data_IF_264395213284
#
_entry.id   IF_264395213284
#
_cell.length_a   1.000
_cell.length_b   1.000
_cell.length_c   1.000
_cell.angle_alpha   90.00
_cell.angle_beta   90.00
_cell.angle_gamma   90.00
#
_symmetry.space_group_name_H-M   'P 1'
#
loop_
_entity.id
_entity.type
_entity.pdbx_description
1 polymer ?
#
# COMPACT_ATOMS: atom_id res chain seq x y z
N UNK A 1 12.04 23.16 -1.54
CA UNK A 1 11.64 22.29 -2.60
C UNK A 1 12.78 22.79 -3.88
N UNK A 2 13.60 21.85 -4.34
CA UNK A 2 14.80 22.16 -5.26
C UNK A 2 13.91 22.56 -6.61
N UNK A 3 14.66 23.17 -7.50
CA UNK A 3 13.97 23.38 -8.86
C UNK A 3 13.92 22.14 -9.57
N UNK A 4 13.43 22.16 -10.40
CA UNK A 4 12.59 21.10 -11.58
C UNK A 4 11.94 21.94 -12.83
N UNK A 5 12.28 21.11 -13.85
CA UNK A 5 11.22 21.15 -15.15
C UNK A 5 9.85 20.46 -14.94
N UNK A 6 9.22 20.83 -15.68
CA UNK A 6 7.72 19.99 -15.84
C UNK A 6 7.09 19.78 -17.80
N UNK A 7 6.72 18.62 -17.42
CA UNK A 7 6.24 18.62 -19.14
C UNK A 7 4.38 17.79 -18.33
N UNK A 8 3.98 17.54 -19.47
CA UNK A 8 3.35 16.51 -19.99
C UNK A 8 2.97 15.52 -20.97
N UNK A 9 2.48 14.94 -20.57
CA UNK A 9 3.07 13.40 -20.87
C UNK A 9 1.74 13.24 -22.14
N UNK A 10 1.69 12.44 -23.22
CA UNK A 10 -0.06 12.40 -23.97
C UNK A 10 -0.21 10.88 -24.05
N UNK A 11 0.82 10.05 -23.52
CA UNK A 11 0.39 8.61 -23.48
C UNK A 11 1.15 8.11 -22.32
N UNK A 12 0.70 6.88 -22.03
CA UNK A 12 1.29 6.06 -20.71
C UNK A 12 2.70 5.82 -21.79
N UNK A 13 2.67 5.14 -22.61
CA UNK A 13 3.88 4.67 -23.25
C UNK A 13 4.99 5.88 -23.39
N UNK A 14 4.74 7.41 -23.45
CA UNK A 14 5.51 8.25 -23.48
C UNK A 14 5.65 8.57 -22.38
N UNK A 15 5.17 8.86 -21.25
CA UNK A 15 5.05 8.92 -20.03
C UNK A 15 6.34 8.06 -19.25
N UNK A 16 6.23 7.03 -19.76
CA UNK A 16 7.22 5.70 -19.09
C UNK A 16 8.64 5.83 -19.97
N UNK A 17 8.37 6.24 -21.16
CA UNK A 17 10.04 6.59 -21.71
C UNK A 17 10.37 7.87 -21.49
N UNK A 18 9.97 9.10 -21.30
CA UNK A 18 10.15 10.00 -20.84
C UNK A 18 11.24 9.72 -19.49
N UNK A 19 10.36 9.17 -18.29
CA UNK A 19 10.94 8.77 -17.08
C UNK A 19 12.35 7.86 -17.47
N UNK A 20 12.15 6.97 -17.78
CA UNK A 20 13.04 6.08 -18.67
C UNK A 20 14.60 6.48 -18.85
N UNK A 21 14.29 7.75 -19.80
CA UNK A 21 15.64 8.38 -20.29
C UNK A 21 15.99 9.11 -19.19
N UNK A 22 15.64 9.85 -18.94
CA UNK A 22 15.84 11.21 -17.97
C UNK A 22 16.46 11.07 -17.07
N UNK A 23 16.99 11.35 -16.42
CA UNK A 23 18.10 10.83 -14.75
C UNK A 23 17.00 12.34 -13.81
N UNK A 24 16.74 11.47 -12.57
CA UNK A 24 15.86 12.00 -11.49
C UNK A 24 14.80 12.38 -12.10
N UNK A 25 13.84 11.94 -13.17
CA UNK A 25 12.82 12.15 -13.64
C UNK A 25 11.85 11.42 -12.23
N UNK A 26 10.33 11.95 -12.31
CA UNK A 26 9.42 11.32 -11.64
C UNK A 26 7.89 11.51 -12.42
N UNK A 27 7.12 10.76 -12.12
CA UNK A 27 6.00 11.01 -12.64
C UNK A 27 5.04 11.87 -11.28
N UNK A 28 4.07 12.38 -11.95
CA UNK A 28 2.87 13.33 -10.72
C UNK A 28 1.81 13.46 -11.56
N UNK A 29 1.33 12.23 -10.11
CA UNK A 29 -0.64 12.23 -10.31
C UNK A 29 -0.92 13.35 -9.58
N UNK A 30 -1.83 13.28 -8.57
CA UNK A 30 -2.06 13.96 -7.37
C UNK A 30 -1.68 14.85 -6.53
N UNK A 31 0.02 14.16 -6.89
CA UNK A 31 1.01 14.99 -5.76
C UNK A 31 0.92 14.89 -4.30
N UNK A 32 0.02 13.90 -3.59
CA UNK A 32 -0.62 13.94 -2.39
C UNK A 32 0.61 13.20 -1.41
N UNK A 33 1.80 12.76 -1.92
CA UNK A 33 2.66 12.41 -1.35
C UNK A 33 4.18 12.73 -2.23
N UNK A 34 4.24 12.77 -3.31
CA UNK A 34 5.46 13.32 -3.69
C UNK A 34 5.77 14.53 -3.39
N UNK A 35 5.09 15.51 -3.26
CA UNK A 35 4.84 17.14 -2.73
C UNK A 35 5.39 17.22 -2.00
N UNK A 36 4.91 16.56 -0.85
CA UNK A 36 5.47 16.58 0.68
C UNK A 36 6.78 16.10 0.53
N UNK A 37 7.16 15.12 0.23
CA UNK A 37 8.51 14.71 0.11
C UNK A 37 9.63 15.88 -0.56
N UNK A 38 9.14 16.69 -1.46
CA UNK A 38 9.91 17.37 -1.92
C UNK A 38 9.83 18.60 -1.72
N UNK A 39 9.04 18.63 -0.92
CA UNK A 39 8.79 19.82 0.28
C UNK A 39 10.06 19.57 1.55
N UNK A 40 9.99 18.59 1.93
CA UNK A 40 11.42 18.31 2.55
C UNK A 40 12.76 17.72 2.21
N UNK A 41 12.30 17.89 0.78
CA UNK A 41 14.02 17.67 0.40
C UNK A 41 14.12 16.23 0.36
N UNK A 42 13.66 15.02 0.78
CA UNK A 42 13.55 13.78 1.18
C UNK A 42 13.45 13.23 -0.48
N UNK A 43 12.75 13.98 -1.27
CA UNK A 43 12.55 13.21 -2.97
C UNK A 43 12.95 15.05 -3.51
N UNK A 44 14.39 14.39 -4.35
CA UNK A 44 14.32 15.79 -5.06
C UNK A 44 14.44 15.57 -6.78
N UNK A 45 13.36 15.29 -7.42
CA UNK A 45 13.65 15.03 -8.61
C UNK A 45 14.16 16.60 -9.58
N UNK A 46 14.88 16.49 -10.68
CA UNK A 46 15.11 17.24 -11.32
C UNK A 46 14.09 17.17 -12.67
N UNK A 47 12.86 16.83 -12.83
CA UNK A 47 12.19 16.89 -13.92
C UNK A 47 10.97 15.80 -13.33
N UNK A 48 9.25 16.87 -13.82
CA UNK A 48 8.43 16.31 -13.59
C UNK A 48 7.79 15.51 -14.56
N UNK A 49 6.89 14.64 -14.75
CA UNK A 49 6.49 14.22 -15.92
C UNK A 49 4.66 13.82 -15.29
N UNK A 50 3.70 14.94 -15.62
CA UNK A 50 2.49 15.08 -15.40
C UNK A 50 1.55 13.83 -16.44
N UNK A 51 1.46 12.83 -15.41
CA UNK A 51 0.49 12.05 -16.07
C UNK A 51 -1.32 12.08 -16.01
N UNK A 52 -1.61 13.28 -15.18
CA UNK A 52 -2.80 13.49 -15.18
C UNK A 52 -4.15 13.14 -16.26
N UNK A 53 -3.35 13.65 -17.28
CA UNK A 53 -4.27 13.52 -19.05
C UNK A 53 -3.92 12.54 -19.70
N UNK A 54 -4.10 11.03 -18.72
CA UNK A 54 -3.66 9.99 -19.88
C UNK A 54 -4.51 9.14 -19.94
N UNK A 55 -5.91 9.69 -19.36
CA UNK A 55 -7.19 8.60 -19.63
C UNK A 55 -7.77 7.40 -19.00
N UNK A 56 -6.23 7.98 -18.00
CA UNK A 56 -6.66 6.25 -16.84
C UNK A 56 -7.03 6.30 -15.85
N UNK A 57 -8.29 7.31 -15.79
CA UNK A 57 -9.51 7.89 -14.70
C UNK A 57 -10.59 6.88 -14.60
N UNK A 58 -10.94 5.80 -15.79
CA UNK A 58 -12.10 4.85 -15.49
C UNK A 58 -11.95 3.39 -14.10
N UNK A 59 -12.83 3.37 -14.11
CA UNK A 59 -13.37 1.83 -13.82
C UNK A 59 -14.13 0.78 -14.42
N UNK A 60 -13.63 0.07 -15.00
CA UNK A 60 -14.52 -0.77 -15.92
C UNK A 60 -14.53 -2.83 -15.20
N UNK A 61 -15.46 -3.03 -16.00
CA UNK A 61 -15.88 -4.47 -15.60
C UNK A 61 -14.79 -5.54 -16.95
N UNK A 62 -14.43 -6.19 -15.89
CA UNK A 62 -13.29 -7.39 -16.57
C UNK A 62 -14.81 -8.35 -17.64
N UNK A 63 -13.78 -8.78 -18.54
CA UNK A 63 -14.32 -10.06 -19.66
C UNK A 63 -14.91 -11.09 -18.38
N UNK A 64 -13.85 -11.05 -17.51
CA UNK A 64 -13.61 -12.45 -16.52
C UNK A 64 -14.82 -11.96 -15.28
N UNK A 65 -15.79 -10.90 -15.23
CA UNK A 65 -16.18 -10.48 -14.15
C UNK A 65 -15.71 -9.71 -12.70
N UNK A 66 -14.58 -9.41 -13.32
CA UNK A 66 -14.24 -8.50 -12.51
C UNK A 66 -13.96 -7.65 -12.36
N UNK A 67 -12.93 -6.41 -11.73
CA UNK A 67 -13.01 -4.54 -12.41
C UNK A 67 -11.79 -4.36 -12.70
N UNK A 68 -11.35 -3.62 -13.44
CA UNK A 68 -10.11 -2.65 -13.79
C UNK A 68 -10.38 -1.40 -13.40
N UNK A 69 -9.60 -0.84 -12.65
CA UNK A 69 -9.30 0.48 -11.91
C UNK A 69 -8.03 0.81 -12.69
N UNK A 70 -8.11 2.13 -13.39
CA UNK A 70 -7.38 2.96 -14.23
C UNK A 70 -6.25 3.60 -13.07
N UNK A 71 -4.98 3.72 -13.23
CA UNK A 71 -4.13 4.25 -12.64
C UNK A 71 -4.39 5.60 -11.84
N UNK A 72 -5.25 6.54 -12.65
CA UNK A 72 -5.71 7.93 -12.01
C UNK A 72 -6.49 8.24 -11.90
N UNK A 73 -7.66 7.19 -11.30
CA UNK A 73 -9.08 6.73 -10.46
C UNK A 73 -8.65 7.42 -9.37
N UNK A 74 -9.89 8.58 -8.47
CA UNK A 74 -9.32 9.17 -7.22
C UNK A 74 -9.78 8.45 -6.36
N UNK A 75 -8.99 8.60 -5.24
CA UNK A 75 -9.21 7.18 -4.16
C UNK A 75 -11.14 7.72 -3.25
N UNK A 76 -11.44 9.03 -3.69
CA UNK A 76 -12.87 9.02 -3.48
C UNK A 76 -13.86 8.53 -4.15
N UNK A 77 -13.47 8.64 -5.85
CA UNK A 77 -14.32 7.93 -6.74
C UNK A 77 -14.56 6.42 -6.84
N UNK A 78 -13.26 6.23 -6.68
CA UNK A 78 -13.20 4.31 -6.13
C UNK A 78 -13.78 4.30 -4.93
N UNK A 79 -13.93 4.71 -3.90
CA UNK A 79 -14.30 4.29 -2.72
C UNK A 79 -15.95 4.43 -2.89
N UNK A 80 -16.36 5.60 -3.77
CA UNK A 80 -17.89 5.76 -4.16
C UNK A 80 -18.56 5.09 -5.18
N UNK A 81 -17.66 4.21 -5.45
CA UNK A 81 -18.38 3.41 -6.74
C UNK A 81 -18.87 2.19 -6.56
N UNK A 82 -20.32 1.73 -6.98
CA UNK A 82 -21.23 1.15 -6.57
C UNK A 82 -21.07 0.08 -6.26
N UNK A 83 -19.88 -0.72 -8.33
CA UNK A 83 -19.67 -2.17 -8.06
C UNK A 83 -18.67 -2.45 -6.63
N UNK A 84 -17.87 -1.60 -6.69
CA UNK A 84 -16.59 -1.35 -5.15
C UNK A 84 -17.35 -1.20 -4.15
N UNK A 85 -18.46 -0.26 -3.68
CA UNK A 85 -19.05 -0.12 -2.48
C UNK A 85 -19.86 -1.80 -2.66
N UNK A 86 -20.71 -2.32 -3.18
CA UNK A 86 -21.38 -3.51 -2.91
C UNK A 86 -20.31 -5.12 -3.16
N UNK A 87 -19.78 -5.26 -3.93
CA UNK A 87 -19.01 -6.47 -4.36
C UNK A 87 -17.32 -6.68 -4.14
N UNK A 88 -16.73 -5.70 -3.70
CA UNK A 88 -15.70 -5.18 -2.89
C UNK A 88 -15.62 -3.99 -1.81
N UNK A 89 -16.52 -4.14 -0.97
CA UNK A 89 -16.95 -3.22 0.23
C UNK A 89 -15.75 -2.88 0.83
N UNK A 90 -14.64 -4.01 1.07
CA UNK A 90 -13.23 -4.03 1.69
C UNK A 90 -12.31 -2.82 1.27
N UNK A 91 -12.30 -3.08 -0.10
CA UNK A 91 -11.56 -1.79 -0.66
C UNK A 91 -12.42 -0.36 -0.12
N UNK A 92 -13.87 -0.44 -0.36
CA UNK A 92 -14.53 1.29 -0.01
C UNK A 92 -14.12 1.45 1.35
N UNK A 93 -14.26 0.29 2.13
CA UNK A 93 -13.66 1.06 3.74
C UNK A 93 -12.41 0.71 4.27
N UNK A 94 -11.50 0.82 3.69
CA UNK A 94 -10.01 0.51 3.65
C UNK A 94 -9.71 1.96 3.00
N UNK A 95 -10.01 2.53 2.27
CA UNK A 95 -9.99 4.24 1.45
C UNK A 95 -10.96 5.04 2.24
N UNK A 96 -11.62 5.14 2.76
CA UNK A 96 -12.47 5.74 3.76
C UNK A 96 -11.53 6.08 4.84
N UNK A 97 -11.22 4.31 5.73
CA UNK A 97 -10.28 4.90 6.53
C UNK A 97 -9.15 5.67 6.52
N UNK A 98 -8.40 5.79 5.39
CA UNK A 98 -7.01 6.61 5.15
C UNK A 98 -7.31 8.12 4.60
N UNK A 99 -6.23 8.90 4.86
CA UNK A 99 -6.18 9.97 5.10
C UNK A 99 -7.29 11.03 5.50
N UNK A 100 -7.69 12.10 4.64
CA UNK A 100 -8.60 12.97 4.46
C UNK A 100 -9.52 12.95 3.09
N UNK A 101 -11.13 13.56 3.77
CA UNK A 101 -11.47 13.79 2.38
C UNK A 101 -10.90 14.78 0.81
N UNK A 102 -10.12 15.26 1.28
CA UNK A 102 -9.72 16.64 0.53
C UNK A 102 -8.34 16.28 0.27
N UNK A 103 -7.75 14.79 0.87
CA UNK A 103 -6.24 14.38 0.29
C UNK A 103 -6.68 13.07 -0.92
N UNK A 104 -7.79 12.39 0.02
CA UNK A 104 -9.00 11.13 -0.91
C UNK A 104 -9.33 11.88 -2.41
N UNK A 105 -9.53 13.22 -2.51
CA UNK A 105 -9.92 13.95 -3.83
C UNK A 105 -8.67 13.90 -4.74
N UNK A 106 -7.77 14.00 -4.43
CA UNK A 106 -6.30 13.99 -5.23
C UNK A 106 -5.32 13.03 -5.60
N UNK A 107 -5.58 12.05 -4.38
CA UNK A 107 -4.69 10.96 -3.95
C UNK A 107 -5.54 9.88 -5.65
N UNK A 108 -4.43 9.36 -6.07
CA UNK A 108 -4.46 8.31 -7.24
C UNK A 108 -4.63 6.95 -6.81
N UNK A 109 -5.42 5.86 -7.33
CA UNK A 109 -4.76 4.47 -7.24
C UNK A 109 -3.39 3.94 -7.11
N UNK A 110 -2.72 4.58 -8.34
CA UNK A 110 -1.01 4.19 -8.42
C UNK A 110 -0.71 4.57 -7.73
N UNK A 111 -0.82 6.15 -7.02
CA UNK A 111 -0.18 6.86 -5.85
C UNK A 111 -0.48 6.34 -4.82
N UNK A 112 -1.21 6.01 -4.44
CA UNK A 112 -1.59 5.74 -3.25
C UNK A 112 -0.67 3.74 -2.76
N UNK A 113 -0.58 3.34 -4.20
CA UNK A 113 0.44 1.88 -3.79
C UNK A 113 1.69 2.00 -3.87
N UNK A 114 2.15 3.16 -4.03
CA UNK A 114 3.60 4.14 -4.54
C UNK A 114 3.75 4.83 -3.43
N UNK A 115 3.01 5.40 -2.59
CA UNK A 115 3.10 6.03 -1.01
C UNK A 115 4.08 5.77 -0.34
N UNK A 116 5.35 6.28 0.12
CA UNK A 116 6.25 5.71 0.42
C UNK A 116 6.10 6.00 2.26
N UNK A 117 7.03 4.93 3.33
CA UNK A 117 6.54 5.01 4.52
C UNK A 117 6.49 6.46 4.98
N UNK A 118 5.92 6.30 6.46
CA UNK A 118 5.89 7.20 7.25
C UNK A 118 6.68 7.01 7.98
N UNK A 119 7.90 6.58 8.41
CA UNK A 119 8.94 6.27 9.59
C UNK A 119 9.39 7.87 10.10
N UNK A 120 9.43 8.53 10.86
CA UNK A 120 9.67 9.49 11.60
C UNK A 120 11.24 9.56 10.87
N UNK A 121 12.07 8.73 11.30
CA UNK A 121 13.63 8.87 11.36
C UNK A 121 13.94 8.80 8.79
N UNK A 122 12.89 8.30 8.10
CA UNK A 122 12.70 9.01 7.24
C UNK A 122 12.62 10.03 6.78
N UNK A 123 11.49 10.91 7.53
CA UNK A 123 11.22 11.77 7.56
C UNK A 123 11.83 13.18 8.01
N UNK A 124 13.02 12.47 8.53
CA UNK A 124 13.95 13.31 9.31
C UNK A 124 15.84 13.24 8.27
N UNK A 125 15.55 14.61 7.55
CA UNK A 125 16.88 14.48 6.67
C UNK A 125 18.27 14.76 7.23
N UNK A 126 18.62 14.86 8.98
CA UNK A 126 19.84 14.53 9.84
C UNK A 126 19.82 13.25 10.01
N UNK A 127 18.63 12.31 9.89
CA UNK A 127 18.78 10.97 10.79
C UNK A 127 18.89 10.08 9.35
N UNK A 128 20.23 8.98 10.19
CA UNK A 128 20.45 7.95 9.25
C UNK A 128 19.23 7.16 8.82
N UNK A 129 19.19 6.47 7.65
CA UNK A 129 18.06 5.91 6.86
C UNK A 129 18.45 5.57 5.13
N UNK A 130 18.63 4.06 5.82
CA UNK A 130 18.84 3.17 4.52
C UNK A 130 17.85 3.06 3.79
N UNK A 131 16.80 3.72 3.74
CA UNK A 131 15.70 4.17 3.05
C UNK A 131 15.93 4.94 1.68
N UNK A 132 16.38 5.93 2.65
CA UNK A 132 16.50 7.56 1.59
C UNK A 132 17.94 7.39 1.48
N UNK A 133 19.09 7.07 1.65
CA UNK A 133 20.52 6.78 1.22
C UNK A 133 21.07 5.52 1.34
N UNK A 134 20.75 4.71 0.79
CA UNK A 134 21.66 3.48 0.91
C UNK A 134 22.93 3.45 1.74
N UNK A 135 23.40 2.72 2.90
CA UNK A 135 24.63 2.58 3.40
C UNK A 135 24.83 3.52 4.48
N UNK A 136 23.69 4.65 4.77
CA UNK A 136 24.06 5.42 5.87
C UNK A 136 23.33 4.81 7.44
N UNK A 137 22.88 3.59 7.52
CA UNK A 137 22.27 2.91 8.38
C UNK A 137 20.82 3.04 8.82
N UNK A 138 20.03 2.49 9.68
CA UNK A 138 18.90 3.13 10.42
C UNK A 138 18.75 3.01 11.47
N UNK A 139 18.58 4.89 12.17
CA UNK A 139 17.71 5.59 13.34
C UNK A 139 16.75 4.94 14.03
N UNK A 140 16.25 4.11 13.17
CA UNK A 140 15.07 3.55 13.94
C UNK A 140 15.68 2.67 14.96
N UNK A 141 16.60 1.68 14.19
CA UNK A 141 16.89 0.34 15.24
C UNK A 141 17.60 0.75 16.33
N UNK A 142 17.16 0.71 17.84
CA UNK A 142 17.44 1.36 19.01
C UNK A 142 17.10 2.68 19.16
N UNK A 143 16.27 3.15 18.32
CA UNK A 143 15.78 4.62 18.68
C UNK A 143 13.91 4.13 19.10
N UNK A 144 13.11 5.16 18.30
CA UNK A 144 11.45 5.38 18.88
C UNK A 144 10.97 4.42 17.68
N UNK A 145 10.64 3.19 18.30
CA UNK A 145 10.22 2.11 17.14
C UNK A 145 8.55 1.38 17.52
N UNK A 146 7.72 2.19 18.47
CA UNK A 146 6.47 2.19 18.65
C UNK A 146 5.80 1.75 17.64
N UNK A 147 5.61 2.57 16.41
CA UNK A 147 4.60 2.73 15.16
C UNK A 147 5.20 1.62 13.97
N UNK A 148 6.58 0.94 13.89
CA UNK A 148 6.94 0.03 13.04
C UNK A 148 6.91 -0.81 13.16
N UNK A 149 7.57 -1.86 12.03
CA UNK A 149 7.03 -3.15 11.52
C UNK A 149 7.72 -4.36 12.71
N UNK A 150 7.00 -5.25 12.81
CA UNK A 150 7.25 -6.55 13.78
C UNK A 150 7.22 -7.80 13.10
N UNK A 151 7.12 -7.75 11.80
CA UNK A 151 7.02 -8.47 10.79
C UNK A 151 7.44 -8.39 9.38
N UNK A 152 9.04 -9.14 8.53
CA UNK A 152 8.83 -9.08 7.28
C UNK A 152 10.07 -7.56 7.44
N UNK A 153 10.48 -7.33 8.47
CA UNK A 153 11.94 -6.67 8.47
C UNK A 153 13.16 -7.17 8.55
N UNK A 154 14.18 -5.97 8.24
CA UNK A 154 15.54 -6.51 8.23
C UNK A 154 16.29 -5.66 9.07
N UNK A 155 17.84 -6.13 9.39
CA UNK A 155 18.35 -5.50 10.20
C UNK A 155 18.54 -3.67 9.54
N UNK A 156 18.30 -3.66 7.94
CA UNK A 156 18.62 -2.44 7.27
C UNK A 156 17.36 -1.66 7.23
N UNK A 157 16.00 -2.44 7.82
CA UNK A 157 15.12 -1.39 7.71
C UNK A 157 13.73 -1.84 8.31
N UNK A 158 13.46 -1.43 9.71
CA UNK A 158 11.71 -1.41 10.17
C UNK A 158 10.42 -0.98 9.99
N UNK A 159 10.59 -0.31 8.99
CA UNK A 159 9.63 0.73 8.53
C UNK A 159 8.63 -0.18 8.01
N UNK A 160 7.38 0.43 8.16
CA UNK A 160 5.63 -0.21 7.88
C UNK A 160 5.52 0.18 6.23
N UNK A 161 4.71 -0.37 5.98
CA UNK A 161 4.03 0.32 4.09
C UNK A 161 2.83 0.95 5.44
N UNK A 162 1.95 2.00 4.58
CA UNK A 162 1.25 2.80 5.31
C UNK A 162 -0.29 2.59 4.70
N UNK A 163 -0.41 1.94 3.13
CA UNK A 163 -1.44 1.79 2.75
C UNK A 163 -2.72 1.32 3.63
N UNK A 164 -3.89 2.06 3.53
CA UNK A 164 -4.91 0.95 4.02
C UNK A 164 -5.20 0.06 2.49
N UNK A 165 -5.56 0.97 1.90
CA UNK A 165 -6.27 0.57 0.44
C UNK A 165 -5.14 -1.22 0.14
N UNK A 166 -3.36 -0.86 0.08
CA UNK A 166 -2.89 -1.92 -0.58
C UNK A 166 -3.43 -3.20 0.69
N UNK A 167 -3.71 -3.09 1.66
CA UNK A 167 -4.13 -4.11 2.48
C UNK A 167 -5.47 -4.64 2.15
N UNK A 168 -5.98 -4.00 1.70
CA UNK A 168 -7.62 -4.42 0.85
C UNK A 168 -7.45 -4.96 -0.08
N UNK A 169 -6.44 -4.61 -1.21
CA UNK A 169 -6.08 -4.90 -2.20
C UNK A 169 -5.10 -6.41 -2.27
N UNK A 170 -4.12 -6.41 -1.58
CA UNK A 170 -4.22 -8.26 -1.27
C UNK A 170 -4.45 -8.75 -0.49
N UNK A 171 -5.68 -8.73 -0.09
CA UNK A 171 -6.82 -9.64 0.31
C UNK A 171 -7.81 -9.89 -0.66
N UNK A 172 -7.74 -8.89 -1.75
CA UNK A 172 -8.18 -9.28 -2.60
C UNK A 172 -7.98 -9.82 -4.16
N UNK A 173 -6.50 -9.72 -4.00
CA UNK A 173 -5.66 -10.90 -4.83
C UNK A 173 -5.55 -9.50 -6.12
N UNK A 174 -5.49 -8.50 -5.98
CA UNK A 174 -5.27 -7.35 -6.98
C UNK A 174 -4.16 -7.76 -7.81
N UNK A 175 -4.21 -7.47 -8.84
CA UNK A 175 -3.26 -7.75 -10.22
C UNK A 175 -2.93 -6.03 -10.62
N UNK A 176 -1.59 -5.94 -10.79
CA UNK A 176 -1.18 -4.55 -11.25
C UNK A 176 -0.53 -4.66 -12.65
N UNK A 177 -1.31 -3.93 -13.31
CA UNK A 177 -1.28 -3.73 -15.13
C UNK A 177 -0.08 -2.35 -14.86
N UNK A 178 1.03 -2.48 -15.66
CA UNK A 178 1.91 -1.54 -16.40
C UNK A 178 2.56 -1.48 -17.09
N UNK A 179 3.12 -0.74 -17.88
CA UNK A 179 3.78 -0.04 -19.42
C UNK A 179 5.36 0.41 -18.85
N UNK A 180 6.54 -0.12 -19.26
CA UNK A 180 7.39 -0.04 -19.55
C UNK A 180 8.19 1.27 -20.56
N UNK A 181 9.27 1.67 -20.34
CA UNK A 181 10.24 2.62 -20.92
C UNK A 181 9.82 2.16 -22.46
N UNK A 182 10.28 0.92 -22.85
CA UNK A 182 10.10 0.26 -23.93
C UNK A 182 8.47 0.05 -25.04
N UNK A 183 7.49 0.41 -24.01
CA UNK A 183 6.21 0.09 -24.39
C UNK A 183 5.48 -0.94 -23.61
N UNK A 184 6.64 -2.20 -23.53
CA UNK A 184 6.05 -3.36 -23.08
C UNK A 184 5.15 -3.61 -22.39
N UNK A 185 4.11 -3.88 -21.92
CA UNK A 185 3.24 -4.16 -20.61
C UNK A 185 3.49 -5.51 -19.98
N UNK A 186 3.11 -5.35 -18.68
CA UNK A 186 3.27 -6.54 -17.73
C UNK A 186 2.00 -6.63 -16.61
N UNK A 187 1.84 -7.49 -16.12
CA UNK A 187 0.53 -7.62 -15.19
C UNK A 187 1.69 -8.41 -13.67
N UNK A 188 1.57 -7.41 -12.75
CA UNK A 188 2.32 -7.96 -11.38
C UNK A 188 1.19 -8.23 -10.13
N UNK A 189 1.00 -9.57 -9.74
CA UNK A 189 0.42 -9.78 -8.57
C UNK A 189 0.90 -8.71 -7.37
N UNK A 190 -0.38 -8.29 -6.75
CA UNK A 190 -0.10 -7.22 -5.70
C UNK A 190 0.76 -8.19 -4.77
N UNK A 191 0.66 -9.29 -4.50
CA UNK A 191 1.56 -10.38 -3.73
C UNK A 191 3.27 -9.73 -3.98
N UNK A 192 3.29 -9.82 -5.11
CA UNK A 192 4.93 -9.56 -5.23
C UNK A 192 5.45 -8.32 -6.18
N UNK A 193 4.13 -6.87 -5.71
CA UNK A 193 4.33 -5.58 -6.01
C UNK A 193 5.17 -5.39 -4.99
N UNK A 194 4.84 -5.32 -4.02
CA UNK A 194 5.78 -4.55 -2.94
C UNK A 194 6.61 -5.47 -1.96
N UNK A 195 8.19 -4.99 -2.51
CA UNK A 195 9.27 -6.31 -1.63
C UNK A 195 9.49 -5.89 -0.16
N UNK A 196 10.21 -6.69 -0.12
CA UNK A 196 10.48 -6.82 2.05
C UNK A 196 11.67 -6.21 1.51
N UNK A 197 12.79 -5.11 2.79
CA UNK A 197 13.75 -4.16 2.37
C UNK A 197 14.91 -5.13 2.23
N UNK A 198 15.02 -6.38 2.94
CA UNK A 198 16.72 -7.00 2.72
C UNK A 198 17.45 -6.05 2.94
N UNK A 199 18.80 -6.27 2.22
CA UNK A 199 19.81 -5.19 2.31
C UNK A 199 19.65 -4.01 1.49
N UNK A 200 18.89 -4.05 0.51
CA UNK A 200 17.95 -2.72 -0.05
C UNK A 200 16.61 -2.01 0.01
N UNK A 201 17.01 -1.78 1.30
CA UNK A 201 15.45 -1.17 2.01
C UNK A 201 14.91 0.30 0.59
N UNK A 202 15.95 0.85 0.12
CA UNK A 202 15.46 1.99 -1.18
C UNK A 202 14.74 1.30 -2.14
N UNK A 203 14.16 0.05 -2.31
CA UNK A 203 13.54 -0.52 -3.32
C UNK A 203 12.58 -1.23 -2.96
N UNK A 204 11.26 -0.28 -3.01
CA UNK A 204 9.80 -0.74 -2.22
C UNK A 204 9.16 -1.26 -3.06
N UNK A 205 9.39 -1.72 -4.40
CA UNK A 205 8.35 -2.41 -5.04
C UNK A 205 9.59 -2.73 -6.34
N UNK A 206 8.52 -3.76 -7.31
CA UNK A 206 9.19 -4.73 -8.22
C UNK A 206 9.23 -3.54 -9.38
N UNK A 207 9.00 -2.28 -9.62
CA UNK A 207 8.69 -1.65 -11.14
C UNK A 207 10.34 -1.38 -11.21
N UNK A 208 10.22 -1.32 -12.48
CA UNK A 208 11.72 -1.30 -13.64
C UNK A 208 11.81 0.02 -13.25
N UNK A 209 12.88 0.98 -13.67
CA UNK A 209 12.84 2.36 -14.07
C UNK A 209 12.02 2.58 -15.11
N UNK A 210 11.29 4.09 -14.82
CA UNK A 210 10.44 4.41 -15.91
C UNK A 210 9.37 3.89 -16.05
N UNK A 211 8.71 2.44 -15.44
CA UNK A 211 7.94 1.30 -15.43
C UNK A 211 6.60 2.42 -14.37
N UNK A 212 5.67 2.76 -15.46
CA UNK A 212 4.24 3.47 -15.20
C UNK A 212 3.17 2.07 -15.22
N UNK A 213 2.67 2.65 -13.65
CA UNK A 213 0.91 1.98 -13.47
C UNK A 213 -0.02 2.34 -14.57
N UNK A 214 -0.22 1.47 -14.99
CA UNK A 214 -2.07 1.91 -15.92
C UNK A 214 -2.80 1.48 -15.48
N UNK A 215 -3.34 0.42 -14.93
CA UNK A 215 -4.77 -0.04 -13.99
C UNK A 215 -4.27 -0.91 -13.07
N UNK A 216 -5.11 -1.37 -11.73
CA UNK A 216 -4.91 -2.38 -10.48
C UNK A 216 -6.19 -3.33 -11.36
N UNK A 217 -6.81 -4.32 -11.50
CA UNK A 217 -7.12 -5.24 -11.84
C UNK A 217 -7.58 -6.39 -10.62
N UNK A 218 -9.40 -6.55 -10.41
CA UNK A 218 -9.47 -6.98 -9.09
C UNK A 218 -10.09 -8.14 -9.80
N UNK A 219 -10.08 -9.54 -9.21
CA UNK A 219 -11.17 -10.59 -10.03
C UNK A 219 -12.22 -10.75 -9.89
N UNK A 220 -13.22 -11.64 -10.21
CA UNK A 220 -14.52 -11.70 -9.92
C UNK A 220 -14.39 -11.79 -8.24
N UNK A 221 -15.56 -11.17 -7.81
CA UNK A 221 -16.17 -11.28 -6.18
C UNK A 221 -16.15 -12.63 -5.67
N UNK A 222 -15.46 -12.89 -4.54
CA UNK A 222 -16.30 -13.74 -3.77
C UNK A 222 -16.64 -14.07 -2.68
N UNK A 223 -17.81 -12.92 -2.68
CA UNK A 223 -18.87 -13.05 -1.80
C UNK A 223 -18.38 -12.50 -0.47
N UNK A 224 -18.95 -13.06 0.42
CA UNK A 224 -18.90 -12.91 1.97
C UNK A 224 -18.92 -11.72 2.66
N UNK A 225 -18.46 -11.61 4.00
CA UNK A 225 -18.24 -10.09 4.93
C UNK A 225 -17.03 -9.52 4.48
N UNK A 226 -17.44 -8.52 3.93
CA UNK A 226 -16.19 -7.48 4.56
C UNK A 226 -16.00 -6.36 5.26
N UNK A 227 -14.55 -6.70 5.91
CA UNK A 227 -14.52 -5.99 6.98
C UNK A 227 -12.88 -5.37 7.04
N UNK A 228 -13.00 -4.00 7.72
CA UNK A 228 -11.57 -3.52 7.46
C UNK A 228 -11.44 -2.54 8.76
N UNK A 229 -11.25 -3.17 9.88
CA UNK A 229 -10.57 -2.53 11.24
C UNK A 229 -9.33 -1.93 11.30
N UNK A 230 -9.37 -0.61 11.59
CA UNK A 230 -7.79 0.04 11.67
C UNK A 230 -7.89 0.80 13.31
N UNK A 231 -7.09 0.30 14.22
CA UNK A 231 -6.76 0.75 15.46
C UNK A 231 -5.31 1.80 14.89
N UNK A 232 -5.91 2.70 15.63
CA UNK A 232 -4.81 3.99 15.37
C UNK A 232 -5.02 4.94 16.68
N UNK A 233 -3.93 5.80 16.80
CA UNK A 233 -4.03 6.78 18.32
C UNK A 233 -4.77 7.67 18.59
N UNK A 234 -5.73 7.83 17.54
CA UNK A 234 -6.30 9.05 17.27
C UNK A 234 -7.96 8.85 16.11
N UNK A 235 -8.85 9.33 16.59
CA UNK A 235 -10.11 8.74 15.93
C UNK A 235 -9.90 8.99 14.31
N UNK A 236 -9.27 10.20 14.05
CA UNK A 236 -9.27 10.57 12.37
C UNK A 236 -7.49 10.80 12.24
N UNK A 237 -7.42 10.67 11.06
CA UNK A 237 -6.54 11.41 9.98
C UNK A 237 -4.98 10.94 10.89
N UNK A 238 -4.78 9.48 10.77
CA UNK A 238 -3.94 8.69 11.37
C UNK A 238 -3.66 7.51 10.96
N UNK A 239 -1.89 7.12 10.52
CA UNK A 239 -2.16 5.73 9.98
C UNK A 239 -2.59 5.01 10.94
N UNK A 240 -2.35 3.61 10.34
CA UNK A 240 -2.47 2.84 11.53
C UNK A 240 -1.72 2.29 12.33
N UNK A 241 -2.07 1.79 13.30
CA UNK A 241 -0.91 0.75 14.22
C UNK A 241 -1.08 -0.51 14.00
N UNK A 242 -2.13 -1.22 14.01
CA UNK A 242 -2.51 -1.97 13.18
C UNK A 242 -3.79 -1.80 12.42
N UNK A 243 -3.81 -2.50 11.19
CA UNK A 243 -5.70 -2.54 10.64
C UNK A 243 -5.33 -4.35 9.97
N UNK A 244 -6.56 -4.12 9.95
CA UNK A 244 -7.11 -5.81 9.57
C UNK A 244 -8.11 -5.85 8.33
N UNK A 245 -7.80 -6.35 6.79
CA UNK A 245 -8.44 -6.15 5.99
C UNK A 245 -8.81 -7.82 5.79
N UNK A 246 -10.26 -7.92 6.48
CA UNK A 246 -10.72 -9.53 6.25
C UNK A 246 -12.12 -9.56 5.60
N UNK A 247 -11.73 -10.56 4.32
CA UNK A 247 -13.30 -11.58 4.12
C UNK A 247 -13.38 -12.64 4.35
N UNK A 248 -14.66 -12.87 5.11
CA UNK A 248 -15.02 -13.82 5.62
C UNK A 248 -16.53 -14.83 5.54
N UNK A 249 -16.43 -15.85 5.23
CA UNK A 249 -17.44 -16.52 4.69
C UNK A 249 -18.50 -16.97 5.60
N UNK A 250 -19.43 -17.61 5.46
CA UNK A 250 -20.16 -18.31 6.45
C UNK A 250 -19.78 -19.62 7.30
N UNK A 251 -19.15 -20.38 6.69
CA UNK A 251 -18.58 -21.43 7.03
C UNK A 251 -17.45 -21.08 7.84
N UNK A 252 -16.63 -19.91 8.20
CA UNK A 252 -15.83 -19.38 8.97
C UNK A 252 -14.47 -19.65 8.19
N UNK A 253 -13.99 -20.07 6.55
CA UNK A 253 -13.08 -19.57 6.05
C UNK A 253 -13.15 -18.30 5.58
N UNK A 254 -11.79 -18.07 4.73
CA UNK A 254 -11.80 -16.27 4.39
C UNK A 254 -10.49 -16.11 4.29
N UNK A 255 -10.23 -14.91 3.40
CA UNK A 255 -8.84 -13.98 3.43
C UNK A 255 -8.74 -12.91 4.58
N UNK A 256 -7.64 -13.15 5.32
CA UNK A 256 -6.92 -11.85 6.01
C UNK A 256 -5.67 -11.39 5.84
N UNK A 257 -5.56 -9.83 5.47
CA UNK A 257 -4.26 -9.17 5.28
C UNK A 257 -4.32 -7.99 6.43
N UNK A 258 -3.11 -8.02 6.48
CA UNK A 258 -2.81 -7.16 7.70
C UNK A 258 -1.75 -5.77 7.22
N UNK A 259 -2.41 -4.64 7.96
CA UNK A 259 -1.07 -3.52 7.86
C UNK A 259 -0.69 -3.01 9.20
N UNK A 260 0.35 -1.84 8.58
CA UNK A 260 0.83 -1.29 9.93
C UNK A 260 1.56 -2.41 10.51
N UNK A 261 2.15 -3.35 10.58
CA UNK A 261 2.53 -4.49 11.11
C UNK A 261 3.92 -4.58 10.34
N UNK A 262 3.99 -4.25 8.99
CA UNK A 262 5.12 -4.90 8.00
C UNK A 262 5.28 -4.05 6.97
N UNK A 263 6.95 -4.09 6.56
CA UNK A 263 6.95 -3.34 5.42
C UNK A 263 6.53 -3.29 3.86
N UNK A 264 5.36 -4.16 3.93
CA UNK A 264 4.42 -4.39 2.65
C UNK A 264 3.20 -4.59 3.53
N UNK A 265 1.66 -4.46 2.59
CA UNK A 265 0.51 -5.10 3.32
C UNK A 265 1.58 -6.85 3.07
N UNK A 266 0.72 -7.23 4.57
CA UNK A 266 1.19 -8.93 5.32
C UNK A 266 -0.11 -9.86 4.90
N UNK A 267 0.14 -10.69 4.33
CA UNK A 267 -0.66 -11.81 4.47
C UNK A 267 -0.15 -13.15 4.22
N UNK A 268 -0.64 -14.23 4.95
CA UNK A 268 -0.28 -15.64 5.50
C UNK A 268 -1.42 -16.61 4.99
N UNK A 269 -1.56 -17.02 3.58
CA UNK A 269 -2.07 -17.92 2.80
C UNK A 269 -2.32 -18.86 4.10
N UNK A 270 -1.52 -19.87 4.31
CA UNK A 270 -1.33 -20.97 5.48
C UNK A 270 -2.24 -20.54 6.75
N UNK A 271 -2.38 -19.16 7.51
CA UNK A 271 -3.12 -18.62 8.25
C UNK A 271 -4.09 -18.67 7.75
N UNK A 272 -5.07 -18.82 6.91
CA UNK A 272 -6.70 -18.12 6.60
C UNK A 272 -6.92 -19.89 6.56
N UNK A 273 -6.39 -20.81 6.58
CA UNK A 273 -6.90 -22.07 6.90
C UNK A 273 -7.21 -22.27 8.20
N UNK A 274 -6.77 -21.62 9.35
CA UNK A 274 -7.06 -21.69 10.68
C UNK A 274 -7.63 -20.15 11.14
N UNK A 275 -8.46 -19.42 10.23
CA UNK A 275 -9.54 -18.42 10.85
C UNK A 275 -10.58 -19.73 11.03
N UNK A 276 -11.09 -20.67 10.67
CA UNK A 276 -12.23 -21.65 11.58
C UNK A 276 -11.71 -21.61 13.12
N UNK A 277 -10.67 -21.69 13.14
CA UNK A 277 -10.07 -22.48 14.55
C UNK A 277 -10.07 -21.01 15.80
N UNK A 278 -10.13 -19.43 15.13
CA UNK A 278 -10.61 -18.71 16.06
C UNK A 278 -8.88 -17.78 15.42
N UNK A 279 -9.17 -16.36 15.71
CA UNK A 279 -8.19 -15.50 15.71
C UNK A 279 -7.03 -15.78 16.21
N UNK A 280 -7.05 -16.23 17.28
CA UNK A 280 -5.55 -16.50 17.79
C UNK A 280 -4.31 -17.85 17.26
N UNK A 281 -5.48 -18.78 16.54
CA UNK A 281 -5.13 -19.95 15.69
C UNK A 281 -4.26 -19.36 14.58
N UNK A 282 -5.06 -18.49 13.52
CA UNK A 282 -5.13 -17.76 12.51
C UNK A 282 -3.10 -16.71 12.52
N UNK A 283 -3.64 -16.01 13.96
CA UNK A 283 -2.44 -14.94 13.86
C UNK A 283 -1.11 -15.73 14.87
N UNK A 284 -1.07 -16.36 15.32
CA UNK A 284 0.18 -17.30 15.80
C UNK A 284 0.50 -17.56 14.25
N UNK A 285 -0.37 -18.19 13.04
CA UNK A 285 0.71 -18.53 11.75
C UNK A 285 1.05 -16.99 11.17
N UNK A 286 0.09 -16.35 10.95
CA UNK A 286 0.22 -15.32 10.22
C UNK A 286 1.76 -14.29 10.62
N UNK A 287 2.19 -14.27 12.31
CA UNK A 287 3.16 -13.73 12.78
C UNK A 287 4.55 -14.63 13.06
N UNK A 288 4.24 -15.76 12.32
CA UNK A 288 5.36 -16.97 12.89
C UNK A 288 6.49 -16.02 11.92
N UNK A 289 7.46 -16.18 13.17
CA UNK A 289 9.09 -15.68 13.13
C UNK A 289 8.77 -13.95 13.19
N UNK A 290 7.87 -13.34 13.91
CA UNK A 290 8.08 -12.11 14.06
C UNK A 290 9.33 -11.49 14.42
N UNK A 291 9.59 -10.18 14.40
CA UNK A 291 10.81 -9.94 15.08
C UNK A 291 10.21 -8.33 16.11
N UNK A 292 9.56 -8.56 17.24
CA UNK A 292 9.09 -7.16 17.18
C UNK A 292 10.26 -6.48 17.74
N UNK A 293 10.43 -5.22 18.65
CA UNK A 293 11.38 -4.67 19.59
C UNK A 293 10.01 -4.55 20.55
N UNK A 294 11.39 -4.39 22.14
CA UNK A 294 9.95 -4.26 23.37
C UNK A 294 8.98 -2.83 23.10
N UNK A 295 9.00 -1.75 22.17
CA UNK A 295 8.73 -0.69 21.61
C UNK A 295 7.13 -0.92 21.51
N UNK A 296 7.47 -1.79 20.29
CA UNK A 296 5.88 -2.18 19.03
C UNK A 296 5.45 -4.05 19.42
N UNK A 297 5.90 -4.67 20.42
CA UNK A 297 5.76 -6.06 20.60
C UNK A 297 4.14 -5.87 21.05
N UNK A 298 3.62 -4.98 21.39
CA UNK A 298 2.02 -5.03 21.57
C UNK A 298 1.45 -5.11 20.41
N UNK A 299 1.58 -4.55 19.61
CA UNK A 299 1.00 -4.84 17.91
C UNK A 299 0.20 -6.57 17.74
N UNK A 300 1.53 -7.27 17.99
CA UNK A 300 1.15 -8.82 18.08
C UNK A 300 -0.26 -9.45 18.80
N UNK A 301 -0.59 -8.83 19.78
CA UNK A 301 -1.83 -8.99 20.33
C UNK A 301 -2.57 -8.40 20.68
N UNK A 302 -2.12 -6.92 19.43
CA UNK A 302 -3.22 -5.99 19.04
C UNK A 302 -3.75 -6.36 17.68
N UNK A 303 -3.23 -7.01 16.96
CA UNK A 303 -3.37 -7.58 15.29
C UNK A 303 -4.54 -8.77 15.93
N UNK A 304 -4.12 -9.76 16.54
CA UNK A 304 -4.60 -11.14 17.03
C UNK A 304 -6.21 -10.12 17.73
N UNK A 305 -6.64 -9.08 18.54
CA UNK A 305 -7.71 -8.83 18.93
C UNK A 305 -7.84 -8.33 17.87
N UNK A 306 -7.58 -7.33 16.96
CA UNK A 306 -8.32 -7.01 15.78
C UNK A 306 -9.48 -7.64 14.93
N UNK A 307 -8.30 -8.65 14.72
CA UNK A 307 -8.81 -10.14 14.00
C UNK A 307 -9.59 -10.49 14.42
N UNK A 308 -10.21 -10.74 16.53
CA UNK A 308 -10.79 -11.21 16.72
C UNK A 308 -11.83 -10.38 16.46
N UNK A 309 -12.10 -9.30 16.72
CA UNK A 309 -13.46 -8.12 16.72
C UNK A 309 -13.86 -7.99 15.13
N UNK A 310 -12.85 -8.41 13.79
CA UNK A 310 -13.22 -8.91 12.49
C UNK A 310 -14.46 -9.87 12.79
N UNK A 311 -13.89 -11.02 13.37
CA UNK A 311 -14.24 -12.56 12.95
C UNK A 311 -15.64 -12.11 13.87
N UNK A 312 -15.90 -11.76 15.07
CA UNK A 312 -16.94 -11.32 15.80
C UNK A 312 -17.88 -10.78 15.08
N UNK A 313 -17.83 -9.90 14.42
CA UNK A 313 -18.73 -8.68 13.44
C UNK A 313 -19.21 -9.44 12.37
N UNK A 314 -17.94 -10.62 11.61
CA UNK A 314 -19.00 -11.11 10.44
C UNK A 314 -20.03 -12.23 11.27
N UNK A 315 -20.10 -13.04 12.29
CA UNK A 315 -21.08 -13.03 12.61
C UNK A 315 -21.91 -13.04 13.14
N UNK A 316 -22.04 -11.59 13.49
CA UNK A 316 -22.93 -10.84 13.90
C UNK A 316 -24.26 -10.62 12.42
#
# INVERSE_FOLDING_TARGET
MKAFSYERAHSPAEAAAIVGRTQGARFIAGGTNLLDLMKLQIETPTHLVDVNHLGLDKIEATPEGGLRIGALVRNTDLAADRRVRKDYALLSRALVAGASGQLRNKATTAGNLLQRTRCPYFYDTNQPCNKRKPGSGCAAIGGINRSLAVIGASDACIATHPSDMAVAMRALDAVVETVRADGATRSIPIAEFHTLPGDTPNIENGLAAGELITAVTLPRPIGGTHIYHKVRDRASYAFALVSVGAILQKDGTGRVAFGGVAPRPWRVEAAEAALAQGAKAAAALAFAGAKPTEQNKFKLVLAERTLAAAIAEARA
#
